data_IF_159375629730
#
_entry.id   IF_159375629730
#
_cell.length_a   1.000
_cell.length_b   1.000
_cell.length_c   1.000
_cell.angle_alpha   90.00
_cell.angle_beta   90.00
_cell.angle_gamma   90.00
#
_symmetry.space_group_name_H-M   'P 1'
#
loop_
_entity.id
_entity.type
_entity.pdbx_description
1 polymer ?
#
# COMPACT_ATOMS: atom_id res chain seq x y z
N UNK A 1 -4.66 -22.46 -15.35
CA UNK A 1 -3.13 -21.91 -14.74
C UNK A 1 -3.69 -21.48 -13.40
N UNK A 2 -3.97 -22.40 -12.17
CA UNK A 2 -3.63 -21.59 -11.21
C UNK A 2 -2.61 -20.18 -10.51
N UNK A 3 -3.60 -19.16 -9.76
CA UNK A 3 -2.55 -18.14 -9.61
C UNK A 3 -1.74 -18.59 -7.91
N UNK A 4 -0.30 -18.67 -8.20
CA UNK A 4 0.62 -18.93 -7.04
C UNK A 4 -0.09 -18.30 -6.04
N UNK A 5 0.01 -19.10 -4.41
CA UNK A 5 -0.44 -19.09 -3.53
C UNK A 5 0.65 -17.94 -3.44
N UNK A 6 -0.03 -16.71 -2.45
CA UNK A 6 0.41 -15.66 -1.73
C UNK A 6 -0.09 -15.11 0.00
N UNK A 7 0.67 -14.75 0.64
CA UNK A 7 0.43 -13.84 0.91
C UNK A 7 1.05 -12.55 1.48
N UNK A 8 -0.50 -11.34 2.12
CA UNK A 8 0.60 -9.90 1.81
C UNK A 8 0.24 -9.74 3.75
N UNK A 9 1.48 -9.05 4.25
CA UNK A 9 1.37 -8.56 5.72
C UNK A 9 0.63 -7.14 5.46
N UNK A 10 0.29 -6.95 6.92
CA UNK A 10 -0.56 -5.75 6.58
C UNK A 10 0.32 -4.31 7.22
N UNK A 11 0.24 -3.77 6.28
CA UNK A 11 1.45 -2.39 6.50
C UNK A 11 1.41 -1.82 8.08
N UNK A 12 0.22 -1.83 8.84
CA UNK A 12 0.12 -1.08 10.02
C UNK A 12 0.30 -2.47 11.29
N UNK A 13 -0.70 -3.73 11.69
CA UNK A 13 -0.23 -4.51 12.11
C UNK A 13 0.65 -5.52 12.07
N UNK A 14 1.23 -5.73 11.09
CA UNK A 14 1.99 -6.93 10.38
C UNK A 14 1.31 -8.21 10.31
N UNK A 15 -0.02 -8.32 10.60
CA UNK A 15 -0.48 -9.64 10.49
C UNK A 15 -1.06 -10.28 9.30
N UNK A 16 -0.46 -10.82 8.87
CA UNK A 16 -1.46 -11.40 7.19
C UNK A 16 -2.65 -11.52 7.06
N UNK A 17 -3.01 -11.01 5.56
CA UNK A 17 -4.06 -10.42 5.56
C UNK A 17 -5.15 -11.71 4.74
N UNK A 18 -6.43 -12.15 4.82
CA UNK A 18 -6.74 -12.92 4.39
C UNK A 18 -7.11 -12.88 3.21
N UNK A 19 -7.20 -13.94 1.98
CA UNK A 19 -7.26 -13.73 0.41
C UNK A 19 -8.49 -13.61 0.33
N UNK A 20 -9.56 -13.48 1.61
CA UNK A 20 -11.01 -13.40 1.03
C UNK A 20 -11.30 -12.02 1.29
N UNK A 21 -10.84 -11.48 2.11
CA UNK A 21 -10.57 -10.12 2.71
C UNK A 21 -10.07 -8.86 1.58
N UNK A 22 -11.12 -7.76 1.95
CA UNK A 22 -10.28 -6.43 1.15
C UNK A 22 -9.06 -5.90 1.40
N UNK A 23 -8.08 -5.45 0.92
CA UNK A 23 -7.03 -4.60 0.87
C UNK A 23 -7.31 -3.00 0.70
N UNK A 24 -6.82 -1.99 1.84
CA UNK A 24 -6.73 -0.73 1.23
C UNK A 24 -5.31 -0.47 0.98
N UNK A 25 -5.11 0.48 0.15
CA UNK A 25 -4.02 1.31 -0.53
C UNK A 25 -3.88 2.10 0.58
N UNK A 26 -3.20 2.93 1.52
CA UNK A 26 -3.20 3.96 2.29
C UNK A 26 -2.44 5.03 1.82
N UNK A 27 -2.64 6.08 2.14
CA UNK A 27 -1.59 7.03 1.05
C UNK A 27 -0.67 7.93 2.00
N UNK A 28 0.22 9.35 1.73
CA UNK A 28 1.11 9.82 3.06
C UNK A 28 0.71 10.07 4.53
N UNK A 29 -0.89 11.07 4.67
CA UNK A 29 -1.28 11.31 5.69
C UNK A 29 -1.18 10.15 6.70
N UNK A 30 -1.76 8.82 6.43
CA UNK A 30 -1.36 7.45 7.21
C UNK A 30 -0.08 7.36 7.17
N UNK A 31 1.28 7.59 6.37
CA UNK A 31 2.60 7.28 6.77
C UNK A 31 3.10 8.48 7.33
N UNK A 32 2.50 9.39 7.35
CA UNK A 32 2.98 10.55 8.99
C UNK A 32 2.48 10.30 10.04
N UNK A 33 1.19 9.79 10.11
CA UNK A 33 0.49 9.15 11.43
C UNK A 33 1.52 7.89 12.30
N UNK A 34 1.75 7.03 11.38
CA UNK A 34 2.05 5.68 11.39
C UNK A 34 3.73 5.71 10.90
N UNK A 35 4.40 6.34 11.26
CA UNK A 35 6.05 6.11 10.85
C UNK A 35 6.43 4.93 10.43
N UNK A 36 6.20 3.84 11.40
CA UNK A 36 6.45 2.38 11.19
C UNK A 36 5.78 1.72 10.12
N UNK A 37 5.20 2.26 9.45
CA UNK A 37 3.97 1.38 8.43
C UNK A 37 5.29 0.73 7.61
N UNK A 38 5.06 -0.31 7.10
CA UNK A 38 6.13 -0.66 5.45
C UNK A 38 5.27 -1.43 4.83
N UNK A 39 5.29 -0.73 3.26
CA UNK A 39 4.40 -0.63 2.36
C UNK A 39 3.13 0.09 2.46
N UNK A 40 1.99 -0.15 1.54
CA UNK A 40 0.77 0.92 1.82
C UNK A 40 -0.92 0.24 2.31
N UNK A 41 -0.74 -1.44 2.04
CA UNK A 41 -1.86 -2.50 2.15
C UNK A 41 -2.14 -2.71 3.29
N UNK A 42 -3.03 -2.07 4.02
CA UNK A 42 -3.91 -2.36 5.26
C UNK A 42 -4.76 -3.51 5.02
N UNK A 43 -5.28 -4.09 5.91
CA UNK A 43 -6.10 -5.17 6.32
C UNK A 43 -6.93 -3.88 6.88
N UNK A 44 -8.47 -4.69 6.69
CA UNK A 44 -10.06 -4.03 6.95
C UNK A 44 -10.07 -3.40 8.35
N UNK A 45 -9.86 -4.04 9.04
CA UNK A 45 -9.52 -3.96 10.54
C UNK A 45 -8.80 -2.55 11.10
N UNK A 46 -7.32 -2.56 10.76
CA UNK A 46 -6.91 -1.55 10.69
C UNK A 46 -7.46 -0.21 10.15
N UNK A 47 -7.88 -0.36 8.83
CA UNK A 47 -8.10 0.79 8.36
C UNK A 47 -9.74 1.49 8.95
N UNK A 48 -10.03 0.03 8.97
CA UNK A 48 -11.79 0.63 9.20
C UNK A 48 -12.06 0.81 11.17
N UNK A 49 -10.95 0.81 11.60
CA UNK A 49 -11.41 0.54 13.11
C UNK A 49 -10.31 1.66 13.71
N UNK A 50 -9.65 2.42 13.05
CA UNK A 50 -8.82 3.70 13.46
C UNK A 50 -9.11 5.13 13.00
N UNK A 51 -10.03 5.58 14.03
CA UNK A 51 -10.28 6.64 13.18
C UNK A 51 -9.49 8.08 14.08
N UNK A 52 -9.71 8.72 13.10
CA UNK A 52 -9.07 9.84 13.46
C UNK A 52 -9.39 11.05 12.44
N UNK A 53 -9.12 12.68 12.92
CA UNK A 53 -9.89 13.70 12.01
C UNK A 53 -8.60 14.52 11.87
N UNK A 54 -8.62 15.50 10.02
CA UNK A 54 -7.97 16.08 9.94
C UNK A 54 -7.77 17.24 10.28
N UNK A 55 -8.96 17.99 11.11
CA UNK A 55 -9.05 19.49 11.77
C UNK A 55 -8.93 19.33 12.96
N UNK A 56 -8.55 20.42 13.44
CA UNK A 56 -8.48 20.95 15.33
C UNK A 56 -9.74 20.21 15.61
N UNK A 57 -10.16 20.39 16.62
CA UNK A 57 -11.40 20.30 17.56
C UNK A 57 -12.33 21.46 17.31
N UNK A 58 -12.85 21.55 17.07
CA UNK A 58 -13.50 23.25 17.05
C UNK A 58 -13.71 24.20 16.03
N UNK A 59 -12.70 23.53 15.19
CA UNK A 59 -11.96 24.52 14.19
C UNK A 59 -12.29 24.09 12.67
N UNK A 60 -12.32 24.76 11.97
CA UNK A 60 -12.14 24.31 10.15
C UNK A 60 -10.84 24.40 10.29
N UNK A 61 -9.81 24.58 10.35
CA UNK A 61 -8.39 24.19 10.51
C UNK A 61 -7.71 22.99 10.52
N UNK A 62 -6.92 22.83 9.64
CA UNK A 62 -5.92 21.29 9.37
C UNK A 62 -5.28 21.28 10.95
N UNK A 63 -5.37 19.68 11.21
CA UNK A 63 -4.18 19.67 12.46
C UNK A 63 -2.68 19.99 11.67
N UNK A 64 -1.55 20.45 12.75
CA UNK A 64 -0.32 20.58 11.64
C UNK A 64 0.72 19.94 11.39
N UNK A 65 1.02 19.97 9.72
CA UNK A 65 1.65 19.17 9.31
C UNK A 65 1.00 17.94 8.43
N UNK A 66 -0.55 18.31 8.32
CA UNK A 66 -1.82 17.33 7.24
C UNK A 66 -1.54 17.66 5.92
N UNK A 67 -1.59 16.71 5.49
CA UNK A 67 -1.17 15.85 4.01
C UNK A 67 -2.29 15.96 3.51
N UNK A 68 -2.94 17.01 2.23
CA UNK A 68 -4.09 16.89 1.95
C UNK A 68 -4.12 15.99 0.82
N UNK A 69 -5.86 15.01 0.63
CA UNK A 69 -5.72 14.72 -0.78
C UNK A 69 -5.83 15.48 -2.02
N UNK A 70 -4.90 15.21 -2.72
CA UNK A 70 -5.01 15.75 -4.13
C UNK A 70 -6.46 16.03 -4.68
N UNK A 71 -6.36 17.20 -5.18
CA UNK A 71 -8.15 17.53 -5.68
C UNK A 71 -9.12 17.58 -4.49
N UNK A 72 -9.20 17.32 -3.17
CA UNK A 72 -10.66 17.24 -2.28
C UNK A 72 -9.99 18.65 -1.59
N UNK A 73 -11.30 19.11 -1.45
CA UNK A 73 -11.74 20.05 -0.17
C UNK A 73 -11.81 19.75 1.28
N UNK A 74 -12.10 20.62 2.17
CA UNK A 74 -12.15 19.85 3.39
C UNK A 74 -13.37 19.52 3.33
N UNK A 75 -14.36 19.37 2.58
CA UNK A 75 -15.86 18.49 3.21
C UNK A 75 -15.33 17.51 2.53
N UNK A 76 -14.45 16.69 1.63
CA UNK A 76 -13.73 15.78 1.15
C UNK A 76 -12.53 14.79 1.76
N UNK A 77 -11.55 15.70 2.58
CA UNK A 77 -10.32 15.52 3.07
C UNK A 77 -10.71 16.05 4.55
N UNK A 78 -11.47 14.84 5.38
CA UNK A 78 -11.76 15.22 6.84
C UNK A 78 -11.33 14.19 7.84
N UNK A 79 -11.36 13.09 7.54
CA UNK A 79 -10.83 12.33 8.35
C UNK A 79 -9.84 10.78 7.85
N UNK A 80 -9.81 9.75 8.45
CA UNK A 80 -8.63 8.49 8.42
C UNK A 80 -9.63 7.98 7.06
N UNK A 81 -10.94 7.94 6.32
CA UNK A 81 -10.88 7.03 5.52
C UNK A 81 -10.92 8.00 4.31
N UNK A 82 -11.09 9.05 4.27
CA UNK A 82 -10.48 10.00 3.26
C UNK A 82 -9.56 9.72 2.53
N UNK A 83 -8.23 9.82 3.32
CA UNK A 83 -7.24 8.98 3.02
C UNK A 83 -6.50 7.96 2.67
N UNK A 84 -8.03 6.70 2.43
CA UNK A 84 -7.69 5.74 1.96
C UNK A 84 -7.62 5.98 0.06
N UNK A 85 -6.91 5.45 -0.88
CA UNK A 85 -6.57 5.77 -2.35
C UNK A 85 -7.24 4.73 -2.62
N UNK A 86 -7.37 3.08 -2.38
CA UNK A 86 -7.66 2.49 -3.56
C UNK A 86 -8.20 1.25 -2.32
N UNK A 87 -9.54 0.33 -2.62
CA UNK A 87 -9.22 -0.98 -2.15
C UNK A 87 -9.60 -1.77 -2.96
N UNK A 88 -9.63 -3.23 -2.67
CA UNK A 88 -10.30 -4.03 -3.62
C UNK A 88 -9.40 -5.90 -2.89
N UNK A 89 -9.42 -6.78 -4.22
CA UNK A 89 -8.94 -7.48 -3.45
C UNK A 89 -7.32 -7.70 -2.97
N UNK A 90 -6.79 -8.66 -2.70
CA UNK A 90 -5.58 -9.05 -2.55
C UNK A 90 -4.67 -8.88 -3.65
N UNK A 91 -5.07 -9.85 -4.72
CA UNK A 91 -4.64 -9.81 -5.82
C UNK A 91 -4.45 -8.31 -6.88
N UNK A 92 -5.61 -7.85 -6.86
CA UNK A 92 -5.81 -6.62 -7.73
C UNK A 92 -5.03 -5.42 -6.78
N UNK A 93 -4.92 -5.35 -5.86
CA UNK A 93 -3.74 -4.62 -4.78
C UNK A 93 -2.73 -4.61 -5.06
N UNK A 94 -2.16 -5.46 -5.05
CA UNK A 94 -0.91 -5.73 -5.22
C UNK A 94 -0.42 -5.69 -7.07
N UNK A 95 -1.90 -6.14 -7.53
CA UNK A 95 -0.84 -5.65 -9.05
C UNK A 95 -0.51 -3.74 -9.47
N UNK A 96 -2.22 -3.28 -8.85
CA UNK A 96 -1.99 -1.90 -8.53
C UNK A 96 -0.85 -1.20 -7.81
N UNK A 97 -0.50 -1.40 -6.99
CA UNK A 97 1.01 -1.24 -5.79
C UNK A 97 1.74 -2.09 -5.85
N UNK A 98 2.92 -2.72 -6.79
CA UNK A 98 3.78 -3.47 -6.82
C UNK A 98 4.66 -3.51 -5.87
N UNK A 99 5.21 -2.14 -5.56
CA UNK A 99 6.36 -1.62 -4.83
C UNK A 99 5.60 -2.31 -3.23
N UNK A 100 4.63 -2.08 -2.97
CA UNK A 100 3.80 -2.00 -1.81
C UNK A 100 3.67 -3.84 -1.56
N UNK A 101 3.50 -4.34 -2.49
CA UNK A 101 3.08 -5.94 -2.63
C UNK A 101 4.36 -6.53 -2.35
N UNK A 102 5.70 -6.08 -2.61
CA UNK A 102 7.18 -6.32 -2.59
C UNK A 102 7.50 -6.34 -1.30
N UNK A 103 7.41 -5.19 -0.71
CA UNK A 103 7.74 -4.83 1.21
C UNK A 103 6.98 -5.63 1.70
N UNK A 104 5.98 -6.55 1.48
CA UNK A 104 4.93 -7.00 2.23
C UNK A 104 4.20 -8.30 1.91
N UNK A 105 4.96 -8.98 0.83
CA UNK A 105 5.60 -10.62 0.75
C UNK A 105 4.93 -10.72 -0.63
N UNK A 106 4.40 -10.01 -1.16
CA UNK A 106 3.78 -10.91 -2.80
C UNK A 106 5.23 -10.79 -3.86
N UNK A 107 6.01 -10.97 -3.70
CA UNK A 107 7.17 -10.87 -4.74
C UNK A 107 7.26 -12.25 -5.49
N UNK A 108 6.70 -13.47 -4.80
CA UNK A 108 6.60 -14.51 -5.90
C UNK A 108 5.53 -14.77 -6.78
N UNK A 109 4.28 -13.86 -6.52
CA UNK A 109 3.51 -13.90 -6.84
C UNK A 109 3.36 -12.46 -8.25
N UNK A 110 4.28 -11.52 -7.88
CA UNK A 110 4.24 -10.49 -8.96
C UNK A 110 5.24 -11.29 -9.97
N UNK A 111 6.47 -11.55 -9.33
CA UNK A 111 7.15 -12.38 -10.53
C UNK A 111 6.30 -13.17 -11.05
N UNK A 112 5.68 -14.56 -10.69
CA UNK A 112 4.92 -15.06 -11.70
C UNK A 112 3.77 -13.92 -12.85
N UNK A 113 3.36 -13.18 -12.23
CA UNK A 113 2.29 -12.36 -12.83
C UNK A 113 2.85 -11.30 -13.99
N UNK A 114 4.42 -11.45 -13.48
CA UNK A 114 5.00 -10.59 -14.83
C UNK A 114 5.55 -11.15 -16.26
N UNK A 115 5.19 -12.84 -15.81
CA UNK A 115 6.20 -13.83 -17.10
C UNK A 115 4.72 -14.02 -17.51
N UNK A 116 3.23 -14.37 -17.12
CA UNK A 116 2.04 -14.59 -18.23
C UNK A 116 2.26 -13.55 -19.61
N UNK A 117 1.66 -14.57 -20.64
CA UNK A 117 1.74 -14.24 -21.97
C UNK A 117 0.48 -13.33 -22.19
N UNK A 118 -0.28 -13.18 -21.53
CA UNK A 118 -1.76 -12.30 -21.61
C UNK A 118 -1.64 -11.71 -20.62
N UNK A 119 -0.91 -10.75 -19.90
CA UNK A 119 -0.71 -10.05 -18.93
C UNK A 119 -0.84 -8.71 -20.03
N UNK A 120 -1.64 -7.66 -19.92
CA UNK A 120 -1.61 -6.00 -20.43
C UNK A 120 -0.41 -5.87 -20.31
N UNK A 121 0.28 -5.21 -21.69
CA UNK A 121 1.76 -5.13 -21.48
C UNK A 121 2.41 -3.91 -20.66
N UNK A 122 1.26 -2.85 -20.31
CA UNK A 122 1.18 -1.56 -19.18
C UNK A 122 1.44 -2.23 -17.87
N UNK A 123 0.54 -3.38 -17.53
CA UNK A 123 0.45 -3.86 -16.19
C UNK A 123 2.25 -4.34 -16.31
N UNK A 124 2.79 -5.77 -17.19
CA UNK A 124 3.95 -6.46 -17.11
C UNK A 124 4.89 -5.15 -16.73
N UNK A 125 5.00 -4.63 -17.86
CA UNK A 125 5.76 -2.98 -17.78
C UNK A 125 6.19 -2.52 -16.37
N UNK A 126 4.70 -2.09 -15.29
CA UNK A 126 5.03 -1.97 -14.66
C UNK A 126 5.48 -2.90 -13.54
N UNK A 127 4.83 -3.88 -13.81
CA UNK A 127 5.71 -5.26 -12.89
C UNK A 127 7.22 -5.44 -12.99
N UNK A 128 7.77 -5.42 -14.13
CA UNK A 128 8.87 -5.63 -13.83
C UNK A 128 9.94 -4.33 -13.30
N UNK A 129 9.25 -3.37 -13.96
CA UNK A 129 10.10 -1.99 -13.11
C UNK A 129 10.25 -2.32 -12.12
N UNK A 130 8.99 -2.65 -10.55
CA UNK A 130 9.20 -2.77 -9.62
C UNK A 130 9.98 -3.85 -9.24
N UNK A 131 9.87 -4.75 -9.88
CA UNK A 131 10.63 -6.37 -9.64
C UNK A 131 12.34 -5.47 -10.16
N UNK A 132 12.43 -4.98 -10.92
CA UNK A 132 14.17 -4.74 -11.23
C UNK A 132 14.46 -3.18 -10.39
N UNK A 133 13.56 -3.10 -10.07
CA UNK A 133 13.94 -1.81 -8.26
C UNK A 133 14.66 -2.79 -7.08
N UNK A 134 13.71 -3.78 -6.81
CA UNK A 134 13.44 -4.15 -5.48
C UNK A 134 14.84 -5.69 -5.78
N UNK A 135 15.46 -6.23 -6.97
CA UNK A 135 16.52 -6.71 -6.92
C UNK A 135 17.46 -5.89 -6.89
N UNK A 136 17.88 -4.76 -7.95
CA UNK A 136 18.66 -4.08 -7.02
C UNK A 136 18.64 -3.10 -5.41
N UNK A 137 17.75 -3.20 -4.99
CA UNK A 137 18.02 -3.01 -3.59
C UNK A 137 18.33 -3.78 -2.79
N UNK A 138 18.01 -5.39 -3.20
CA UNK A 138 18.51 -6.08 -2.14
C UNK A 138 19.91 -7.00 -2.63
N UNK A 139 20.39 -6.73 -3.42
CA UNK A 139 21.63 -6.89 -4.35
C UNK A 139 22.73 -6.23 -4.17
N UNK A 140 22.45 -5.08 -3.12
CA UNK A 140 23.36 -4.25 -2.85
C UNK A 140 23.90 -4.61 -1.11
N UNK A 141 24.99 -5.59 -1.31
CA UNK A 141 25.47 -6.07 0.22
C UNK A 141 25.23 -4.75 1.44
N UNK A 142 25.05 -4.68 2.32
CA UNK A 142 24.88 -4.01 3.63
C UNK A 142 26.07 -3.72 3.57
N UNK A 143 26.92 -3.06 3.17
CA UNK A 143 28.53 -2.42 3.39
C UNK A 143 27.97 -0.56 3.21
N UNK A 144 27.38 -0.38 4.68
CA UNK A 144 28.15 0.97 5.12
C UNK A 144 27.75 0.98 6.76
N UNK A 145 28.76 0.04 7.53
CA UNK A 145 29.57 0.89 8.86
C UNK A 145 30.16 1.95 8.85
N UNK A 146 29.79 3.06 9.13
CA UNK A 146 30.72 3.90 9.19
C UNK A 146 30.22 4.37 10.73
#
# INVERSE_FOLDING_TARGET
>A
MSAAPFRITCCLCRKAIPLSQDVYALDQEWQRRFPTMRGILACQRCTLRTPWKCMKPGSREYVDGHIAVPGTDQRTDFDAWSHVRANGTSRAMVMMFPDAGLLQGAETYLRNAAQRRSANSGVARKLRSALNKWDNDNARPSNIQV
#
